data_IF_798365435956
#
_entry.id   IF_798365435956
#
_cell.length_a   1.000
_cell.length_b   1.000
_cell.length_c   1.000
_cell.angle_alpha   90.00
_cell.angle_beta   90.00
_cell.angle_gamma   90.00
#
_symmetry.space_group_name_H-M   'P 1'
#
loop_
_entity.id
_entity.type
_entity.pdbx_description
1 polymer ?
#
# COMPACT_ATOMS: atom_id res chain seq x y z
N UNK A 1 -2.09 -12.20 0.65
CA UNK A 1 -1.29 -13.45 0.34
C UNK A 1 -0.02 -13.48 1.38
N UNK A 2 -0.08 -14.92 1.66
CA UNK A 2 1.04 -15.40 2.39
C UNK A 2 1.83 -16.05 1.97
N UNK A 3 3.29 -16.10 1.95
CA UNK A 3 4.60 -16.86 1.29
C UNK A 3 4.54 -17.67 2.57
N UNK A 4 4.72 -19.06 2.32
CA UNK A 4 5.53 -20.13 2.61
C UNK A 4 6.61 -20.74 2.39
N UNK A 5 8.23 -20.36 3.10
CA UNK A 5 9.17 -20.94 2.15
C UNK A 5 9.81 -22.09 3.56
N UNK A 6 10.56 -22.70 3.36
CA UNK A 6 11.42 -23.82 3.98
C UNK A 6 13.00 -23.49 3.90
N UNK A 7 13.58 -22.95 4.23
CA UNK A 7 15.35 -22.58 4.12
C UNK A 7 16.23 -23.65 5.06
N UNK A 8 17.28 -24.66 4.51
CA UNK A 8 17.81 -25.41 5.14
C UNK A 8 19.46 -24.66 5.57
N UNK A 9 19.28 -24.40 6.99
CA UNK A 9 20.53 -23.53 7.80
C UNK A 9 21.25 -24.31 8.44
N UNK A 10 22.92 -24.23 7.99
CA UNK A 10 23.76 -24.65 8.51
C UNK A 10 24.64 -24.04 9.16
N UNK A 11 24.83 -24.50 10.12
CA UNK A 11 25.83 -24.16 11.56
C UNK A 11 26.74 -24.11 11.39
N UNK A 12 28.03 -23.19 11.20
CA UNK A 12 29.70 -23.49 10.73
C UNK A 12 29.75 -24.26 11.75
N UNK A 13 30.83 -25.67 11.39
CA UNK A 13 30.72 -26.90 12.38
C UNK A 13 29.57 -27.22 12.93
N UNK A 14 28.44 -27.10 12.62
CA UNK A 14 27.24 -27.82 13.44
C UNK A 14 25.93 -28.30 12.49
N UNK A 15 25.23 -28.62 13.52
CA UNK A 15 24.00 -29.41 12.56
C UNK A 15 23.12 -28.64 11.38
N UNK A 16 22.30 -28.77 10.25
CA UNK A 16 21.85 -28.82 9.25
C UNK A 16 20.34 -28.85 10.39
N UNK A 17 19.30 -27.69 10.21
CA UNK A 17 18.10 -27.61 10.34
C UNK A 17 17.03 -26.75 8.89
N UNK A 18 15.92 -27.70 9.05
CA UNK A 18 14.82 -26.54 8.40
C UNK A 18 14.43 -25.81 9.36
N UNK A 19 14.64 -24.76 8.63
CA UNK A 19 13.72 -23.58 9.28
C UNK A 19 12.07 -22.73 8.46
N UNK A 20 11.20 -23.11 8.90
CA UNK A 20 10.27 -22.96 8.25
C UNK A 20 9.89 -21.01 8.27
N UNK A 21 10.00 -20.28 7.04
CA UNK A 21 9.83 -19.34 7.02
C UNK A 21 8.55 -18.59 6.46
N UNK A 22 7.34 -18.14 7.55
CA UNK A 22 6.17 -17.26 7.04
C UNK A 22 6.34 -15.92 6.72
N UNK A 23 5.73 -15.42 5.61
CA UNK A 23 6.01 -14.08 5.08
C UNK A 23 4.54 -13.99 4.88
N UNK A 24 3.92 -12.86 5.77
CA UNK A 24 2.47 -11.86 5.61
C UNK A 24 3.14 -11.30 4.46
N UNK A 25 2.45 -11.32 3.50
CA UNK A 25 2.75 -10.36 2.27
C UNK A 25 1.46 -9.20 2.41
N UNK A 26 1.93 -8.03 3.08
CA UNK A 26 0.90 -7.15 3.19
C UNK A 26 1.36 -6.27 1.29
N UNK A 27 0.51 -6.45 0.97
CA UNK A 27 -0.31 -5.48 -0.31
C UNK A 27 -0.53 -4.11 0.20
N UNK A 28 -0.43 -3.03 -0.74
CA UNK A 28 0.05 -2.00 -0.71
C UNK A 28 -1.46 -1.49 -0.91
N UNK A 29 -2.53 -1.44 -0.31
CA UNK A 29 -3.98 -0.58 -0.42
C UNK A 29 -4.30 0.46 0.28
N UNK A 30 -4.26 1.13 -0.93
CA UNK A 30 -4.46 2.61 -0.38
C UNK A 30 -6.04 2.84 -0.95
N UNK A 31 -7.09 3.37 -0.19
CA UNK A 31 -8.40 3.66 -0.78
C UNK A 31 -8.96 4.93 -1.06
N UNK A 32 -9.38 5.20 -1.68
CA UNK A 32 -10.01 6.62 -1.81
C UNK A 32 -11.17 6.89 -1.12
N UNK A 33 -12.16 8.20 -0.71
CA UNK A 33 -13.24 8.14 -0.45
C UNK A 33 -14.45 8.38 -2.08
N UNK A 34 -13.78 8.43 -2.65
CA UNK A 34 -13.89 9.10 -4.08
C UNK A 34 -12.78 8.79 -4.81
N UNK A 35 -13.57 8.57 -6.70
CA UNK A 35 -12.04 7.56 -7.19
C UNK A 35 -12.19 8.59 -8.43
N UNK A 36 -13.49 9.44 -8.71
CA UNK A 36 -13.95 10.51 -9.89
C UNK A 36 -14.53 12.00 -8.93
N UNK A 37 -13.74 12.92 -9.32
CA UNK A 37 -14.34 14.15 -8.96
C UNK A 37 -14.90 14.75 -10.13
N UNK A 38 -16.46 15.65 -9.85
CA UNK A 38 -16.97 16.01 -10.86
C UNK A 38 -17.04 17.41 -10.66
N UNK A 39 -16.60 18.47 -11.53
CA UNK A 39 -16.94 19.52 -10.93
C UNK A 39 -18.39 20.35 -11.37
N UNK A 40 -19.17 21.56 -10.90
CA UNK A 40 -20.64 21.91 -11.68
C UNK A 40 -19.78 23.42 -12.10
N UNK A 41 -20.81 23.62 -12.63
CA UNK A 41 -20.39 24.73 -13.93
C UNK A 41 -19.95 26.34 -13.05
N UNK A 42 -18.37 26.50 -12.95
CA UNK A 42 -18.05 27.95 -11.99
C UNK A 42 -17.84 29.21 -12.56
N UNK A 43 -18.34 29.89 -12.21
CA UNK A 43 -18.60 31.17 -12.70
C UNK A 43 -16.65 31.74 -12.71
N UNK A 44 -16.83 32.75 -13.95
CA UNK A 44 -16.06 33.77 -14.35
C UNK A 44 -15.79 33.78 -12.81
N UNK A 45 -14.41 33.82 -12.45
CA UNK A 45 -13.98 34.67 -10.89
C UNK A 45 -13.93 33.97 -9.84
N UNK A 46 -14.57 32.60 -9.74
CA UNK A 46 -15.26 31.71 -8.79
C UNK A 46 -14.36 30.72 -9.08
N UNK A 47 -14.52 29.89 -7.24
CA UNK A 47 -13.31 28.64 -7.32
C UNK A 47 -14.08 27.61 -6.21
N UNK A 48 -14.26 26.34 -7.05
CA UNK A 48 -14.82 25.07 -6.63
C UNK A 48 -14.04 24.01 -6.03
N UNK A 49 -13.68 23.84 -5.08
CA UNK A 49 -12.99 22.98 -4.01
C UNK A 49 -13.38 21.93 -3.48
N UNK A 50 -13.36 20.76 -3.76
CA UNK A 50 -13.78 19.03 -3.39
C UNK A 50 -12.66 18.83 -2.82
N UNK A 51 -12.70 18.17 -1.48
CA UNK A 51 -12.30 17.39 -0.37
C UNK A 51 -12.37 15.78 -0.65
N UNK A 52 -11.14 15.10 -1.20
CA UNK A 52 -11.01 14.06 -1.13
C UNK A 52 -10.53 13.31 0.52
N UNK A 53 -10.27 11.62 0.77
CA UNK A 53 -9.59 11.28 1.83
C UNK A 53 -9.09 10.19 1.13
N UNK A 54 -8.27 10.11 1.47
CA UNK A 54 -7.32 8.77 1.34
C UNK A 54 -6.82 7.65 2.47
N UNK A 55 -7.76 6.87 2.30
CA UNK A 55 -7.51 6.20 3.96
C UNK A 55 -6.30 4.73 3.23
N UNK A 56 -4.85 5.20 4.52
CA UNK A 56 -4.37 3.47 4.53
C UNK A 56 -4.95 2.87 5.56
N UNK A 57 -4.95 1.29 4.50
CA UNK A 57 -6.05 0.53 5.31
C UNK A 57 -4.87 -0.45 6.21
N UNK A 58 -3.49 -0.15 6.15
CA UNK A 58 -2.69 -0.82 7.12
C UNK A 58 -2.43 -0.14 8.18
N UNK A 59 -1.91 -1.01 9.53
CA UNK A 59 -1.41 -0.70 10.71
C UNK A 59 0.11 0.26 10.34
N UNK A 60 0.37 0.08 9.43
CA UNK A 60 2.28 0.80 9.23
C UNK A 60 1.45 1.99 8.40
N UNK A 61 2.33 2.80 8.90
CA UNK A 61 2.69 4.56 8.05
C UNK A 61 3.00 4.10 6.27
N UNK A 62 1.94 4.67 5.57
CA UNK A 62 2.67 4.60 4.22
C UNK A 62 2.93 5.75 3.62
N UNK A 63 3.45 5.62 2.87
CA UNK A 63 3.83 7.23 1.85
C UNK A 63 3.48 7.20 0.46
N UNK A 64 2.89 8.24 0.03
CA UNK A 64 2.46 8.97 -1.13
C UNK A 64 2.74 10.06 -2.32
N UNK A 65 2.36 10.11 -3.08
CA UNK A 65 2.24 11.25 -3.84
C UNK A 65 1.36 10.64 -4.57
N UNK A 66 0.93 12.14 -5.24
CA UNK A 66 -0.01 12.81 -6.52
C UNK A 66 1.00 12.72 -7.68
N UNK A 67 0.74 12.28 -9.01
CA UNK A 67 1.38 12.20 -10.12
C UNK A 67 0.16 12.23 -11.32
N UNK A 68 0.32 12.90 -12.28
CA UNK A 68 -0.66 13.19 -13.45
C UNK A 68 -0.37 11.78 -14.32
N UNK A 69 -1.25 11.20 -14.74
CA UNK A 69 -0.96 10.12 -15.58
C UNK A 69 -1.15 10.62 -17.10
N UNK A 70 0.28 10.02 -17.47
CA UNK A 70 -0.06 11.04 -19.44
C UNK A 70 -0.89 9.94 -20.20
#
# INVERSE_FOLDING_TARGET
>A
PSAEFSVLLQVTKGPRSHVHLHATVSELSLSLSKNTLQFSNVLIGQCQVETIRLYNRYRVPCKWFITAVK
#
